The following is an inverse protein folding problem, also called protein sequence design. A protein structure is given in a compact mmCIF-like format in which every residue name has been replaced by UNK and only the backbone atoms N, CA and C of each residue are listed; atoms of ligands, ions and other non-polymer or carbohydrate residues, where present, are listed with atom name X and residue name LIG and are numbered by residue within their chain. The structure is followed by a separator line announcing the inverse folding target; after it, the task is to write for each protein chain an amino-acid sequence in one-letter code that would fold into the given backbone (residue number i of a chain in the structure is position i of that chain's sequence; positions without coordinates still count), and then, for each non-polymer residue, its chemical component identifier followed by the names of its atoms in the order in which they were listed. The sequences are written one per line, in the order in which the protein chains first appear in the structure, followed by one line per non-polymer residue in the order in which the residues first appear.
data_IF_861468665149
#
_entry.id   IF_861468665149
#
_cell.length_a   1.000
_cell.length_b   1.000
_cell.length_c   1.000
_cell.angle_alpha   90.00
_cell.angle_beta   90.00
_cell.angle_gamma   90.00
#
_symmetry.space_group_name_H-M   'P 1'
#
loop_
_entity.id
_entity.type
_entity.pdbx_description
1 polymer ?
#
# COMPACT_ATOMS: atom_id res chain seq x y z
N UNK A 1 -35.22 -14.48 -4.26
CA UNK A 1 -34.25 -13.66 -5.21
C UNK A 1 -33.22 -12.96 -5.34
N UNK A 2 -32.25 -12.43 -5.78
CA UNK A 2 -31.38 -11.84 -5.35
C UNK A 2 -31.18 -10.36 -6.43
N UNK A 3 -31.12 -9.46 -5.98
CA UNK A 3 -30.83 -7.83 -6.39
C UNK A 3 -29.13 -7.58 -7.32
N UNK A 4 -28.75 -7.91 -8.58
CA UNK A 4 -27.80 -7.36 -8.49
C UNK A 4 -27.49 -6.31 -8.93
N UNK A 5 -27.05 -5.25 -8.33
CA UNK A 5 -26.30 -3.60 -9.24
C UNK A 5 -25.17 -3.20 -9.44
N UNK A 6 -24.25 -3.60 -10.76
CA UNK A 6 -23.46 -3.41 -10.76
C UNK A 6 -22.72 -1.87 -10.69
N UNK A 7 -23.62 -0.84 -10.82
CA UNK A 7 -23.43 0.70 -10.28
C UNK A 7 -24.05 1.12 -9.16
N UNK A 8 -24.27 1.04 -7.78
CA UNK A 8 -24.77 1.15 -7.06
C UNK A 8 -24.68 2.42 -6.10
N UNK A 9 -23.44 3.21 -6.82
CA UNK A 9 -23.50 4.28 -6.24
C UNK A 9 -23.27 4.45 -4.62
N UNK A 10 -24.55 5.99 -4.43
CA UNK A 10 -25.54 5.71 -2.76
C UNK A 10 -26.25 4.70 -2.56
N UNK A 11 -26.53 3.81 -3.15
CA UNK A 11 -26.51 2.69 -2.79
C UNK A 11 -28.74 2.71 -2.53
N UNK A 12 -28.93 3.34 -3.29
CA UNK A 12 -30.58 3.82 -3.38
C UNK A 12 -31.47 2.38 -3.60
N UNK A 13 -30.89 2.06 -5.00
CA UNK A 13 -31.41 0.39 -5.25
C UNK A 13 -31.18 -0.72 -4.21
N UNK A 14 -30.68 -0.34 -3.43
CA UNK A 14 -29.86 -1.67 -2.33
C UNK A 14 -30.36 -1.35 -0.74
N UNK A 15 -31.02 0.22 -0.96
CA UNK A 15 -31.72 0.11 0.46
C UNK A 15 -33.22 0.12 -0.41
N UNK A 16 -33.96 -0.03 -1.33
CA UNK A 16 -34.51 -0.46 -1.57
C UNK A 16 -35.32 -2.22 -1.70
N UNK A 17 -34.09 -3.15 -1.76
CA UNK A 17 -34.04 -4.16 -1.89
C UNK A 17 -34.15 -4.74 -0.18
N UNK A 18 -33.25 -3.85 0.42
CA UNK A 18 -33.26 -4.17 2.11
C UNK A 18 -34.70 -3.54 2.83
N UNK A 19 -35.40 -2.54 2.21
CA UNK A 19 -36.97 -2.51 2.94
C UNK A 19 -37.33 -3.43 2.46
N UNK A 20 -37.68 -4.11 1.15
CA UNK A 20 -38.33 -5.01 0.40
C UNK A 20 -37.58 -6.60 1.19
N UNK A 21 -36.84 -6.57 2.40
CA UNK A 21 -36.10 -7.89 2.63
C UNK A 21 -35.87 -8.95 1.73
N UNK A 22 -35.08 -8.79 0.73
CA UNK A 22 -34.43 -9.21 -0.29
C UNK A 22 -33.06 -9.40 -0.43
N UNK A 23 -32.16 -10.54 -0.64
CA UNK A 23 -31.36 -10.13 -0.76
C UNK A 23 -30.36 -9.62 -1.84
N UNK A 24 -29.61 -8.65 -1.83
CA UNK A 24 -28.71 -8.14 -2.87
C UNK A 24 -27.43 -7.89 -2.44
N UNK A 25 -27.03 -7.99 -4.00
CA UNK A 25 -24.63 -7.77 -4.31
C UNK A 25 -25.01 -6.02 -4.94
N UNK A 26 -23.77 -5.08 -4.54
CA UNK A 26 -23.82 -4.26 -5.36
C UNK A 26 -22.41 -3.44 -5.38
N UNK A 27 -22.12 -3.50 -6.63
CA UNK A 27 -20.56 -2.80 -6.74
C UNK A 27 -20.57 -1.45 -6.82
N UNK A 28 -19.52 -1.34 -6.74
CA UNK A 28 -18.83 0.17 -6.92
C UNK A 28 -17.52 1.05 -6.87
N UNK A 29 -17.21 1.53 -7.59
CA UNK A 29 -15.55 1.39 -7.55
C UNK A 29 -15.23 2.37 -7.01
N UNK A 30 -16.11 3.55 -6.10
CA UNK A 30 -15.57 4.90 -6.39
C UNK A 30 -16.23 4.91 -4.04
N UNK A 31 -14.54 4.79 -3.71
CA UNK A 31 -15.10 4.76 -2.32
C UNK A 31 -15.81 6.09 -1.53
N UNK A 32 -16.35 6.97 -2.48
CA UNK A 32 -16.97 7.49 -2.19
C UNK A 32 -18.46 7.58 -1.59
N UNK A 33 -18.81 6.49 -2.71
CA UNK A 33 -20.11 6.21 -2.64
C UNK A 33 -20.43 5.25 -1.68
N UNK A 34 -19.14 3.81 -1.37
CA UNK A 34 -18.96 3.29 -0.70
C UNK A 34 -19.98 3.70 1.39
N UNK A 35 -18.90 4.69 1.53
CA UNK A 35 -18.93 5.74 2.23
C UNK A 35 -20.35 6.53 2.57
N UNK A 36 -20.86 6.72 1.41
CA UNK A 36 -22.20 7.29 1.63
C UNK A 36 -23.49 6.29 1.75
N UNK A 37 -23.43 5.25 0.99
CA UNK A 37 -24.08 3.91 1.76
C UNK A 37 -23.76 3.50 2.70
N UNK A 38 -22.76 3.29 3.52
CA UNK A 38 -22.35 2.66 4.96
C UNK A 38 -23.49 3.80 5.62
N UNK A 39 -23.03 4.77 5.80
CA UNK A 39 -24.35 6.17 6.39
C UNK A 39 -25.65 6.13 6.56
N UNK A 40 -26.05 5.67 5.11
CA UNK A 40 -27.32 5.70 5.09
C UNK A 40 -27.71 4.41 5.74
N UNK A 41 -26.99 3.16 5.74
CA UNK A 41 -27.22 1.90 6.52
C UNK A 41 -27.34 2.19 7.30
N UNK A 42 -26.02 2.95 8.29
CA UNK A 42 -26.35 2.98 9.91
C UNK A 42 -27.30 4.22 10.48
N UNK A 43 -28.29 4.72 9.65
CA UNK A 43 -29.17 5.77 9.86
C UNK A 43 -30.65 4.46 9.71
N UNK A 44 -30.34 3.27 8.89
CA UNK A 44 -31.78 2.30 8.85
C UNK A 44 -31.07 1.46 9.44
N UNK A 45 -32.54 0.84 10.43
CA UNK A 45 -32.49 -1.05 10.72
C UNK A 45 -32.43 -1.73 9.95
N UNK A 46 -31.44 -1.58 9.38
CA UNK A 46 -30.98 -2.71 8.57
C UNK A 46 -29.75 -3.28 8.78
N UNK A 47 -29.71 -4.66 9.13
CA UNK A 47 -28.11 -5.44 8.94
C UNK A 47 -27.83 -5.60 7.22
N UNK A 48 -26.48 -6.10 7.11
CA UNK A 48 -26.59 -6.03 5.77
C UNK A 48 -24.82 -6.63 5.91
N UNK A 49 -24.87 -7.38 5.19
CA UNK A 49 -23.38 -8.73 5.09
C UNK A 49 -22.66 -7.72 3.90
N UNK A 50 -22.06 -7.06 4.51
CA UNK A 50 -20.85 -6.14 3.85
C UNK A 50 -19.63 -7.23 3.70
N UNK A 51 -19.58 -7.79 2.68
CA UNK A 51 -18.99 -9.27 1.91
C UNK A 51 -17.67 -7.99 1.95
N UNK A 52 -16.28 -8.55 2.47
CA UNK A 52 -15.03 -7.87 2.47
C UNK A 52 -13.76 -8.97 2.40
N UNK A 53 -13.86 -9.17 0.87
CA UNK A 53 -12.51 -9.92 0.18
C UNK A 53 -11.16 -9.59 1.23
N UNK A 54 -10.86 -10.47 2.44
CA UNK A 54 -9.17 -10.58 2.73
C UNK A 54 -8.36 -11.35 2.84
N UNK A 55 -7.43 -11.22 2.05
CA UNK A 55 -6.22 -12.32 2.49
C UNK A 55 -4.92 -11.86 3.12
N UNK A 56 -4.59 -12.96 3.45
CA UNK A 56 -3.64 -13.16 4.46
C UNK A 56 -2.35 -13.37 4.11
N UNK A 57 -1.97 -11.69 4.60
CA UNK A 57 -0.65 -11.44 4.33
C UNK A 57 0.58 -12.38 4.98
N UNK A 58 1.86 -12.46 3.84
CA UNK A 58 2.75 -13.48 4.62
C UNK A 58 4.01 -12.39 5.10
N UNK A 59 4.08 -11.54 4.10
CA UNK A 59 5.19 -10.43 4.70
C UNK A 59 5.07 -8.98 4.23
N UNK A 60 5.38 -7.80 4.67
CA UNK A 60 5.60 -6.81 3.74
C UNK A 60 7.09 -6.34 3.62
N UNK A 61 7.00 -6.28 1.83
CA UNK A 61 8.15 -6.04 1.40
C UNK A 61 9.07 -4.80 1.31
N UNK A 62 8.20 -3.95 1.03
CA UNK A 62 8.45 -2.76 1.03
C UNK A 62 7.14 -1.45 1.60
N UNK A 63 7.90 -0.21 1.34
CA UNK A 63 7.05 1.24 1.44
C UNK A 63 7.11 1.90 0.77
N UNK A 64 6.53 2.70 -0.14
CA UNK A 64 6.30 3.99 -0.63
C UNK A 64 5.35 4.84 -0.13
N UNK A 65 5.94 6.22 -0.60
CA UNK A 65 4.76 7.63 -0.48
C UNK A 65 4.00 7.97 -1.56
N UNK A 66 2.90 7.66 -2.25
CA UNK A 66 2.18 8.19 -3.56
C UNK A 66 1.20 8.90 -3.00
N UNK A 67 0.97 9.91 -3.84
CA UNK A 67 -0.25 11.15 -3.18
C UNK A 67 -0.34 11.24 -1.74
N UNK A 68 0.73 11.34 -0.89
CA UNK A 68 0.37 11.68 0.61
C UNK A 68 0.19 10.44 1.01
N UNK A 69 -0.63 9.34 0.25
CA UNK A 69 -0.56 7.69 1.09
C UNK A 69 0.46 7.26 1.50
N UNK A 70 0.65 6.19 2.25
CA UNK A 70 1.79 5.58 2.83
C UNK A 70 1.31 4.08 1.68
N UNK A 71 1.78 3.72 1.20
CA UNK A 71 1.31 1.90 0.41
C UNK A 71 2.25 1.20 0.68
N UNK A 72 1.97 -0.02 0.93
CA UNK A 72 2.89 -0.91 1.32
C UNK A 72 3.15 -2.25 0.41
N UNK A 73 4.12 -2.43 0.03
CA UNK A 73 4.19 -3.70 -1.05
C UNK A 73 4.25 -4.97 0.24
N UNK A 74 3.02 -5.68 -0.71
CA UNK A 74 2.74 -7.22 -0.16
C UNK A 74 2.85 -8.15 -0.73
N UNK A 75 3.57 -9.32 0.11
CA UNK A 75 3.78 -10.78 -0.39
C UNK A 75 2.54 -11.02 0.28
N UNK A 76 1.56 -11.93 -0.57
CA UNK A 76 0.22 -12.71 0.23
C UNK A 76 0.53 -14.14 0.12
N UNK A 77 -0.20 -14.32 1.18
CA UNK A 77 0.34 -16.03 1.75
C UNK A 77 -0.35 -17.25 0.34
N UNK A 78 0.44 -18.17 -0.47
CA UNK A 78 -0.16 -19.26 -1.28
C UNK A 78 -0.10 -18.55 -2.47
N UNK A 79 0.18 -17.04 -2.70
CA UNK A 79 0.70 -16.51 -4.13
C UNK A 79 1.94 -16.58 -4.26
N UNK A 80 2.46 -16.79 -5.79
CA UNK A 80 3.97 -15.67 -6.49
C UNK A 80 4.10 -14.35 -6.36
N UNK A 81 4.97 -14.25 -6.40
CA UNK A 81 6.03 -12.46 -5.96
C UNK A 81 5.40 -12.08 -7.14
N UNK A 82 4.92 -12.40 -8.36
CA UNK A 82 5.00 -11.69 -9.31
C UNK A 82 3.38 -10.97 -8.78
N UNK A 83 2.27 -11.72 -7.86
CA UNK A 83 1.22 -11.38 -7.64
C UNK A 83 1.10 -10.20 -6.36
N UNK A 84 2.51 -9.73 -6.16
CA UNK A 84 2.75 -8.53 -5.08
C UNK A 84 1.94 -7.46 -5.15
N UNK A 85 1.01 -7.12 -4.51
CA UNK A 85 0.13 -5.74 -4.79
C UNK A 85 0.90 -4.50 -3.75
N UNK A 86 0.72 -3.15 -4.45
CA UNK A 86 0.89 -2.29 -2.95
C UNK A 86 -0.53 -1.85 -2.49
N UNK A 87 -0.27 -1.94 -1.30
CA UNK A 87 -2.03 -1.53 -0.58
C UNK A 87 -1.40 -0.39 0.49
N UNK A 88 -2.76 0.78 0.11
CA UNK A 88 -2.81 1.86 1.37
C UNK A 88 -2.67 1.38 2.68
N UNK A 89 -2.19 1.86 3.81
CA UNK A 89 -2.34 2.10 5.05
C UNK A 89 -3.79 1.18 5.80
N UNK A 90 -4.29 2.10 5.47
CA UNK A 90 -5.77 1.86 5.68
C UNK A 90 -6.57 0.18 5.30
N UNK A 91 -5.98 -0.36 4.27
CA UNK A 91 -6.36 -1.10 3.78
C UNK A 91 -5.78 -2.73 4.69
N UNK A 92 -4.47 -2.36 5.68
CA UNK A 92 -3.85 -2.94 6.25
C UNK A 92 -4.22 -3.49 8.03
N UNK A 93 -4.41 -4.79 7.78
CA UNK A 93 -5.18 -5.58 8.80
C UNK A 93 -4.07 -6.48 9.91
N UNK A 94 -2.87 -5.84 9.86
CA UNK A 94 -1.69 -6.56 9.91
C UNK A 94 -1.21 -6.14 10.90
N UNK A 95 -0.82 -5.86 12.62
CA UNK A 95 -0.14 -4.65 12.97
C UNK A 95 1.18 -5.44 13.75
N UNK A 96 1.01 -6.21 13.70
CA UNK A 96 2.75 -7.42 14.30
C UNK A 96 3.64 -7.45 13.02
N UNK A 97 3.64 -7.47 11.91
CA UNK A 97 3.88 -7.29 10.28
C UNK A 97 4.17 -6.55 9.90
N UNK A 98 3.16 -5.08 10.31
CA UNK A 98 4.00 -3.80 10.37
C UNK A 98 4.77 -3.24 11.50
N UNK A 99 4.51 -3.67 12.77
CA UNK A 99 5.33 -3.26 13.66
C UNK A 99 6.66 -3.74 13.34
N UNK A 100 7.13 -5.31 12.96
CA UNK A 100 8.66 -5.79 12.60
C UNK A 100 8.69 -5.13 11.26
N UNK A 101 8.22 -4.74 10.32
CA UNK A 101 8.85 -3.96 9.26
C UNK A 101 9.33 -2.24 10.03
N UNK A 102 8.10 -1.51 10.28
CA UNK A 102 9.02 0.05 11.04
C UNK A 102 9.84 -0.25 11.84
N UNK A 103 10.06 -1.31 12.45
CA UNK A 103 11.16 -1.68 13.36
C UNK A 103 12.61 -1.78 12.74
N UNK A 104 12.43 -2.59 11.50
CA UNK A 104 13.83 -2.50 10.48
C UNK A 104 13.91 -1.48 9.96
N UNK A 105 13.16 -0.84 9.74
CA UNK A 105 13.46 0.52 8.86
C UNK A 105 13.87 1.34 9.89
N UNK A 106 14.02 1.56 10.86
CA UNK A 106 14.39 2.42 12.33
C UNK A 106 15.95 1.90 12.74
N UNK A 107 15.76 0.68 12.61
CA UNK A 107 17.30 -0.22 12.44
C UNK A 107 18.18 0.70 11.78
N UNK A 108 17.91 0.36 10.40
CA UNK A 108 18.79 0.47 9.32
C UNK A 108 19.00 1.90 9.04
N UNK A 109 17.90 3.04 9.72
CA UNK A 109 18.34 4.79 9.17
C UNK A 109 18.97 4.98 10.47
N UNK A 110 18.71 4.36 11.74
CA UNK A 110 20.19 4.48 12.78
C UNK A 110 21.14 4.21 12.38
N UNK A 111 21.50 2.94 11.79
CA UNK A 111 23.18 2.20 11.43
C UNK A 111 23.79 3.51 10.62
N UNK A 112 23.43 4.00 9.23
CA UNK A 112 23.47 4.59 8.24
C UNK A 112 23.86 6.26 8.90
N UNK A 113 23.16 6.69 10.13
CA UNK A 113 23.83 8.04 10.52
C UNK A 113 25.05 8.14 11.67
N UNK A 114 25.26 6.69 11.72
CA UNK A 114 26.35 6.40 12.44
C UNK A 114 28.12 5.54 11.55
N UNK A 115 27.79 5.38 10.40
CA UNK A 115 28.62 5.12 10.04
C UNK A 115 29.24 6.12 9.12
N UNK A 116 28.60 7.47 9.09
CA UNK A 116 29.26 8.38 8.74
C UNK A 116 30.12 9.96 9.42
N UNK A 117 30.60 9.03 10.73
CA UNK A 117 31.54 9.16 11.46
C UNK A 117 32.66 8.75 11.99
N UNK A 118 32.30 7.43 11.56
CA UNK A 118 34.04 7.00 11.60
C UNK A 118 35.19 7.06 10.83
N UNK A 119 35.12 7.91 9.68
CA UNK A 119 35.91 7.51 8.22
C UNK A 119 37.18 8.96 8.60
N UNK A 120 37.20 9.75 9.82
CA UNK A 120 38.01 10.70 10.07
C UNK A 120 39.57 10.74 10.88
N UNK A 121 39.69 9.51 11.28
CA UNK A 121 40.58 9.35 12.21
C UNK A 121 41.83 9.25 11.03
N UNK A 122 41.84 7.93 9.75
CA UNK A 122 42.55 7.53 9.23
C UNK A 122 43.29 8.14 8.32
N UNK A 123 43.01 9.92 8.13
CA UNK A 123 43.40 10.59 6.81
C UNK A 123 44.56 11.81 7.57
N UNK A 124 45.04 11.60 8.58
CA UNK A 124 46.18 12.82 9.22
C UNK A 124 47.41 11.68 9.87
N UNK A 125 48.38 11.26 8.59
CA UNK A 125 49.92 11.24 8.64
C UNK A 125 50.66 10.90 7.57
N UNK A 126 51.37 11.25 7.33
CA UNK A 126 52.07 11.49 5.63
C UNK A 126 51.67 12.18 4.59
N UNK A 127 51.89 12.39 3.42
CA UNK A 127 53.51 13.52 3.89
C UNK A 127 53.13 14.01 2.32
N UNK A 128 54.16 15.73 2.14
CA UNK A 128 53.73 16.18 1.01
C UNK A 128 53.86 15.55 -0.78
N UNK A 129 53.44 16.37 -1.52
CA UNK A 129 53.83 16.79 -2.75
C UNK A 129 53.06 16.15 -3.96
N UNK A 130 53.01 17.40 -5.18
CA UNK A 130 52.44 17.57 -6.83
C UNK A 130 51.01 17.02 -6.80
N UNK A 131 50.28 18.13 -7.14
CA UNK A 131 50.08 18.13 -8.37
C UNK A 131 48.98 17.03 -9.23
N UNK A 132 47.54 17.31 -9.11
CA UNK A 132 46.93 17.50 -10.55
C UNK A 132 45.14 17.10 -10.31
N UNK A 133 44.12 17.85 -11.19
CA UNK A 133 43.11 17.56 -10.87
C UNK A 133 42.30 16.98 -12.40
N UNK A 134 41.25 16.16 -12.59
CA UNK A 134 40.10 16.63 -12.48
C UNK A 134 38.70 15.52 -11.93
N UNK A 135 38.50 16.01 -10.98
CA UNK A 135 36.51 15.07 -10.77
C UNK A 135 36.14 14.15 -11.83
N UNK A 136 35.88 12.77 -11.55
CA UNK A 136 34.43 12.21 -12.00
C UNK A 136 34.06 11.95 -11.24
N UNK A 137 32.72 12.07 -11.01
CA UNK A 137 31.64 11.32 -9.77
C UNK A 137 31.10 9.97 -10.55
N UNK A 138 30.78 9.11 -9.61
CA UNK A 138 29.85 8.02 -10.03
C UNK A 138 28.31 8.49 -10.23
N UNK A 139 27.83 8.73 -11.39
CA UNK A 139 26.81 8.64 -11.87
C UNK A 139 26.22 7.57 -12.49
N UNK A 140 25.29 6.80 -11.88
CA UNK A 140 24.21 6.23 -12.65
C UNK A 140 22.77 6.00 -11.89
N UNK A 141 21.75 7.03 -12.64
CA UNK A 141 20.38 6.84 -11.77
C UNK A 141 19.88 6.47 -13.02
N UNK A 142 18.72 4.96 -12.62
CA UNK A 142 17.58 5.39 -13.57
C UNK A 142 17.66 4.35 -14.85
N UNK A 143 17.10 3.01 -14.73
CA UNK A 143 16.29 2.77 -15.95
C UNK A 143 14.89 3.18 -15.34
N UNK A 144 14.14 3.31 -15.51
CA UNK A 144 12.51 3.55 -15.79
C UNK A 144 11.71 2.20 -17.39
N UNK A 145 11.33 1.74 -15.77
CA UNK A 145 9.79 0.81 -16.86
C UNK A 145 8.45 1.14 -16.23
N UNK A 146 8.13 1.86 -17.14
CA UNK A 146 6.44 2.11 -17.18
C UNK A 146 6.16 1.30 -17.94
N UNK A 147 4.88 0.60 -17.10
CA UNK A 147 4.12 -0.17 -18.18
C UNK A 147 3.65 -1.13 -16.49
N UNK A 148 2.28 -1.92 -16.41
CA UNK A 148 1.51 -1.13 -16.53
C UNK A 148 0.01 -0.51 -16.28
N UNK A 149 -1.27 -0.08 -16.08
CA UNK A 149 -2.61 -0.10 -15.19
C UNK A 149 -3.45 -1.30 -15.84
N UNK A 150 -3.00 -2.51 -15.92
CA UNK A 150 -4.35 -3.21 -16.12
C UNK A 150 -4.13 -4.58 -15.45
N UNK A 151 -4.66 -4.77 -14.02
CA UNK A 151 -5.73 -5.70 -13.91
C UNK A 151 -6.82 -5.29 -12.91
N UNK A 152 -7.62 -4.89 -13.41
CA UNK A 152 -9.23 -4.68 -13.04
C UNK A 152 -10.09 -5.77 -14.08
N UNK A 153 -10.44 -6.90 -13.31
CA UNK A 153 -11.43 -7.55 -14.06
C UNK A 153 -10.55 -9.13 -13.98
N UNK A 154 -11.32 -10.09 -13.73
CA UNK A 154 -11.08 -11.25 -13.62
C UNK A 154 -10.82 -11.58 -12.06
N UNK A 155 -11.63 -12.44 -11.37
CA UNK A 155 -12.85 -13.06 -11.63
C UNK A 155 -13.95 -12.38 -10.57
#
# INVERSE_FOLDING_TARGET
DLILDPFAGSGTTLIAAANLKRSFIGFDISKKYKNMFQKRLANSNTEVNLWKQMFVVEKILDQRIRNGCIEYLLKWKGFDHDQNTWEDKDNLHCPDLLKEFESSLKKYKRKKHVSSTETNVYKMKMTSSNDEELNERPSKRIANMRLSSKMKHLY
#
